data_IF_096287861886
#
_entry.id   IF_096287861886
#
_cell.length_a   1.000
_cell.length_b   1.000
_cell.length_c   1.000
_cell.angle_alpha   90.00
_cell.angle_beta   90.00
_cell.angle_gamma   90.00
#
_symmetry.space_group_name_H-M   'P 1'
#
loop_
_entity.id
_entity.type
_entity.pdbx_description
1 polymer ?
#
# COMPACT_ATOMS: atom_id res chain seq x y z
N UNK A 1 3.14 -14.00 -8.56
CA UNK A 1 3.33 -13.39 -6.87
C UNK A 1 1.75 -13.87 -6.36
N UNK A 2 2.32 -14.74 -4.99
CA UNK A 2 0.76 -15.12 -4.40
C UNK A 2 1.19 -13.75 -3.06
N UNK A 3 0.03 -13.67 -2.67
CA UNK A 3 -0.17 -12.61 -1.22
C UNK A 3 0.67 -12.91 -0.23
N UNK A 4 1.47 -14.15 0.21
CA UNK A 4 2.25 -14.45 1.17
C UNK A 4 3.40 -13.94 0.99
N UNK A 5 4.31 -13.69 -0.45
CA UNK A 5 5.27 -13.36 -0.75
C UNK A 5 5.75 -11.82 -0.55
N UNK A 6 4.32 -11.40 -1.07
CA UNK A 6 3.96 -9.70 -1.53
C UNK A 6 4.07 -9.10 0.03
N UNK A 7 3.62 -10.02 1.55
CA UNK A 7 3.25 -9.67 2.37
C UNK A 7 4.89 -9.99 2.98
N UNK A 8 5.67 -10.69 2.88
CA UNK A 8 7.35 -11.16 3.28
C UNK A 8 7.68 -9.61 3.08
N UNK A 9 7.83 -9.35 1.62
CA UNK A 9 8.76 -7.98 1.13
C UNK A 9 8.21 -6.67 1.51
N UNK A 10 7.00 -6.52 2.17
CA UNK A 10 6.25 -5.38 2.85
C UNK A 10 6.98 -5.66 3.72
N UNK A 11 6.88 -6.70 5.02
CA UNK A 11 7.53 -6.68 6.42
C UNK A 11 9.10 -6.48 6.66
N UNK A 12 9.53 -6.86 5.53
CA UNK A 12 11.17 -6.74 5.55
C UNK A 12 11.37 -5.27 5.42
N UNK A 13 10.25 -4.41 4.68
CA UNK A 13 10.24 -2.99 4.27
C UNK A 13 10.16 -2.10 6.00
N UNK A 14 9.30 -3.01 6.98
CA UNK A 14 9.01 -1.82 8.36
C UNK A 14 10.00 -1.67 8.85
N UNK A 15 10.42 -0.51 9.19
CA UNK A 15 11.82 0.02 10.24
C UNK A 15 11.12 1.05 10.79
N UNK A 16 10.23 1.42 11.74
CA UNK A 16 9.84 2.42 12.80
C UNK A 16 11.13 3.22 12.89
N UNK A 17 11.34 4.44 12.58
CA UNK A 17 12.14 5.41 12.86
C UNK A 17 11.74 6.82 12.85
N UNK A 18 12.90 7.39 13.59
CA UNK A 18 12.62 9.31 13.68
C UNK A 18 13.35 9.31 12.52
N UNK A 19 13.46 10.43 11.28
CA UNK A 19 14.20 10.79 10.63
C UNK A 19 14.28 12.33 10.88
N UNK A 20 13.73 13.10 11.71
CA UNK A 20 13.94 14.41 11.67
C UNK A 20 13.41 14.86 13.02
N UNK A 21 13.28 15.64 13.60
CA UNK A 21 12.84 16.34 14.86
C UNK A 21 11.37 16.45 14.74
N UNK A 22 10.77 16.26 13.56
CA UNK A 22 9.14 16.07 13.48
C UNK A 22 8.82 15.58 12.76
N UNK A 23 9.29 14.57 12.08
CA UNK A 23 8.53 13.51 10.83
C UNK A 23 9.57 12.42 11.62
N UNK A 24 8.42 10.98 11.19
CA UNK A 24 8.73 9.53 11.18
C UNK A 24 8.34 8.88 10.50
N UNK A 25 9.23 7.71 10.40
CA UNK A 25 8.53 7.13 8.69
C UNK A 25 9.06 5.41 9.13
N UNK A 26 8.07 4.61 8.70
CA UNK A 26 8.62 3.08 8.27
C UNK A 26 7.73 2.55 9.62
N UNK A 27 6.53 3.04 9.90
CA UNK A 27 5.34 2.10 11.11
C UNK A 27 4.82 1.20 10.37
N UNK A 28 4.08 1.42 8.84
CA UNK A 28 3.69 0.47 8.13
C UNK A 28 3.97 0.60 6.86
N UNK A 29 4.58 -0.83 6.38
CA UNK A 29 5.24 -0.61 4.87
C UNK A 29 3.84 -1.02 4.15
N UNK A 30 3.90 -0.93 2.63
CA UNK A 30 3.68 -1.75 1.73
C UNK A 30 3.93 -2.39 0.31
N UNK A 31 3.44 -3.41 -0.24
CA UNK A 31 4.21 -3.65 -1.40
C UNK A 31 2.79 -4.02 -2.46
N UNK A 32 3.05 -3.33 -3.17
CA UNK A 32 2.26 -3.66 -4.70
C UNK A 32 2.83 -4.92 -5.77
N UNK A 33 1.90 -5.75 -6.18
CA UNK A 33 1.93 -5.88 -7.81
C UNK A 33 1.89 -5.46 -8.71
N UNK A 34 2.41 -5.19 -9.91
CA UNK A 34 1.73 -4.44 -11.43
C UNK A 34 1.35 -5.41 -12.13
N UNK A 35 0.38 -5.11 -12.99
CA UNK A 35 0.21 -5.74 -14.54
C UNK A 35 1.28 -6.19 -15.17
N UNK A 36 2.31 -5.78 -14.94
CA UNK A 36 3.57 -5.91 -15.97
C UNK A 36 4.60 -6.67 -15.25
N UNK A 37 4.19 -7.36 -13.71
CA UNK A 37 4.87 -7.92 -12.95
C UNK A 37 5.72 -7.45 -11.87
N UNK A 38 5.96 -6.03 -12.18
CA UNK A 38 7.09 -5.55 -11.25
C UNK A 38 6.43 -5.13 -9.82
N UNK A 39 7.19 -5.42 -9.00
CA UNK A 39 7.50 -5.16 -7.26
C UNK A 39 7.59 -3.82 -7.03
N UNK A 40 6.82 -2.76 -6.36
CA UNK A 40 7.25 -2.00 -5.64
C UNK A 40 6.52 -1.69 -4.19
N UNK A 41 7.72 -1.19 -3.37
CA UNK A 41 7.48 -1.01 -2.35
C UNK A 41 7.57 0.43 -1.62
N UNK A 42 7.00 0.83 -0.49
CA UNK A 42 6.77 2.16 0.08
C UNK A 42 6.52 1.96 1.73
N UNK A 43 7.19 3.08 2.10
CA UNK A 43 6.63 3.37 3.74
C UNK A 43 5.95 4.57 4.34
N UNK A 44 5.07 4.17 5.15
CA UNK A 44 4.46 5.55 5.36
C UNK A 44 5.21 6.38 5.95
N UNK A 45 5.24 8.20 6.05
CA UNK A 45 5.60 9.44 6.74
C UNK A 45 4.72 9.69 7.04
N UNK A 46 5.00 9.93 8.66
CA UNK A 46 4.10 11.07 9.82
C UNK A 46 4.98 12.12 9.56
N UNK A 47 4.17 13.13 9.88
CA UNK A 47 4.53 14.46 9.92
C UNK A 47 3.78 15.30 10.63
N UNK A 48 3.87 16.49 11.14
CA UNK A 48 2.83 17.78 11.62
C UNK A 48 2.04 18.30 9.80
N UNK A 49 0.92 18.80 10.36
CA UNK A 49 -0.03 19.46 9.37
C UNK A 49 -0.41 18.47 8.29
N UNK A 50 -1.01 17.08 7.93
CA UNK A 50 -0.87 16.17 6.97
C UNK A 50 -0.18 16.22 6.30
N UNK A 51 0.77 16.70 6.18
CA UNK A 51 1.71 16.36 4.99
C UNK A 51 2.33 15.26 4.67
N UNK A 52 2.44 14.32 5.89
CA UNK A 52 2.66 12.83 5.85
C UNK A 52 1.54 11.75 5.15
N UNK A 53 1.46 11.32 4.54
CA UNK A 53 0.74 9.84 3.35
C UNK A 53 0.96 8.33 3.72
N UNK A 54 0.41 7.64 3.88
CA UNK A 54 0.58 5.90 3.73
C UNK A 54 1.53 5.50 3.16
N UNK A 55 2.08 4.43 3.44
CA UNK A 55 2.78 3.48 3.25
C UNK A 55 2.60 2.90 1.32
N UNK A 56 0.72 2.56 1.22
CA UNK A 56 0.63 2.36 -0.22
C UNK A 56 0.64 3.82 -0.69
N UNK A 57 0.43 5.20 -0.47
CA UNK A 57 0.39 6.13 -1.51
C UNK A 57 2.13 6.12 -1.89
N UNK A 58 3.22 5.74 -0.76
CA UNK A 58 4.97 5.45 -1.22
C UNK A 58 4.64 4.44 -2.41
N UNK A 59 4.34 3.50 -2.29
CA UNK A 59 4.79 2.13 -3.20
C UNK A 59 3.95 2.90 -4.48
N UNK A 60 2.93 3.50 -4.61
CA UNK A 60 2.14 3.87 -5.56
C UNK A 60 3.21 4.93 -6.60
N UNK A 61 3.35 5.68 -5.85
CA UNK A 61 4.32 7.09 -6.46
C UNK A 61 5.16 6.41 -7.00
N UNK A 62 6.49 5.51 -6.20
CA UNK A 62 7.30 4.83 -6.48
C UNK A 62 6.96 4.16 -8.59
N UNK A 63 5.78 3.04 -8.47
CA UNK A 63 5.44 2.62 -9.59
C UNK A 63 5.00 3.55 -10.71
N UNK A 64 4.22 4.92 -10.33
CA UNK A 64 4.64 5.56 -11.10
C UNK A 64 5.03 6.35 -11.51
N UNK A 65 6.34 6.92 -10.81
CA UNK A 65 7.62 7.12 -10.96
C UNK A 65 8.31 6.20 -12.18
N UNK A 66 8.46 4.59 -12.08
CA UNK A 66 9.02 4.06 -13.15
C UNK A 66 7.77 4.13 -14.73
N UNK A 67 6.98 4.64 -14.21
CA UNK A 67 6.09 4.42 -15.47
C UNK A 67 4.87 3.42 -15.81
N UNK A 68 4.42 3.30 -14.79
CA UNK A 68 3.44 2.74 -14.37
C UNK A 68 2.23 2.53 -13.80
N UNK A 69 0.64 2.16 -13.58
CA UNK A 69 0.15 2.74 -12.71
C UNK A 69 -0.97 1.08 -12.73
N UNK A 70 -1.05 0.04 -13.17
CA UNK A 70 -2.26 -0.63 -12.90
C UNK A 70 -1.52 -1.73 -12.38
N UNK A 71 -2.63 -1.69 -10.99
CA UNK A 71 -1.99 -2.05 -9.88
C UNK A 71 -3.41 -3.83 -9.56
N UNK A 72 -2.41 -4.87 -9.50
CA UNK A 72 -3.01 -6.33 -9.36
C UNK A 72 -3.55 -6.71 -8.10
N UNK A 73 -2.21 -6.64 -7.25
CA UNK A 73 -2.45 -6.82 -5.98
C UNK A 73 -1.82 -6.25 -4.97
N UNK A 74 -2.12 -5.23 -3.65
CA UNK A 74 -1.67 -4.45 -2.95
C UNK A 74 -1.84 -5.11 -1.25
N UNK A 75 -1.03 -4.86 -0.71
CA UNK A 75 -0.88 -5.16 0.83
C UNK A 75 -0.02 -4.26 1.87
N UNK A 76 -0.65 -4.64 2.66
CA UNK A 76 0.38 -3.36 3.88
C UNK A 76 0.50 -4.19 4.99
N UNK A 77 1.26 -3.66 6.02
CA UNK A 77 1.64 -4.30 7.11
C UNK A 77 2.45 -3.60 8.11
N UNK A 78 2.01 -3.63 9.16
CA UNK A 78 2.80 -2.46 10.20
C UNK A 78 3.93 -3.07 11.23
N UNK A 79 4.79 -2.61 11.92
CA UNK A 79 5.32 -2.71 13.15
C UNK A 79 4.96 -3.66 13.95
N UNK A 80 5.75 -4.74 14.18
CA UNK A 80 5.21 -6.27 15.06
C UNK A 80 3.83 -6.82 14.89
N UNK A 81 3.17 -6.38 13.65
CA UNK A 81 2.01 -7.35 12.79
C UNK A 81 3.05 -8.02 12.28
N UNK A 82 1.98 -9.67 12.39
CA UNK A 82 2.21 -10.85 11.18
C UNK A 82 0.85 -10.98 10.38
N UNK A 83 0.48 -10.42 10.65
CA UNK A 83 -0.67 -9.73 9.38
C UNK A 83 -1.31 -8.47 8.58
N UNK A 84 -1.79 -8.79 7.47
CA UNK A 84 -1.72 -7.48 6.22
C UNK A 84 -2.80 -6.41 7.15
N UNK A 85 -2.49 -5.31 7.39
CA UNK A 85 -3.49 -4.02 7.41
C UNK A 85 -4.68 -3.61 6.32
N UNK A 86 -5.47 -3.25 6.11
CA UNK A 86 -6.22 -2.46 5.45
C UNK A 86 -6.16 -1.58 4.78
N UNK A 87 -5.84 -1.01 3.62
CA UNK A 87 -5.70 0.59 3.00
C UNK A 87 -7.04 1.32 3.64
N UNK A 88 -6.01 2.29 3.92
CA UNK A 88 -7.50 3.31 4.79
C UNK A 88 -8.24 3.78 3.51
N UNK A 89 -9.37 5.16 3.82
CA UNK A 89 -10.35 5.35 3.01
C UNK A 89 -9.27 6.28 1.97
N UNK A 90 -8.56 6.95 2.22
CA UNK A 90 -7.94 7.65 1.39
C UNK A 90 -6.67 7.15 0.23
N UNK A 91 -6.21 5.62 0.98
CA UNK A 91 -5.71 4.47 0.02
C UNK A 91 -6.41 3.71 -0.87
N UNK A 92 -7.25 3.28 -0.62
CA UNK A 92 -8.53 2.75 -1.32
C UNK A 92 -8.70 3.62 -2.26
N UNK A 93 -8.97 4.58 -2.48
CA UNK A 93 -9.70 5.84 -3.47
C UNK A 93 -8.31 6.15 -4.22
N UNK A 94 -7.62 6.44 -3.83
CA UNK A 94 -6.08 6.94 -4.87
C UNK A 94 -5.84 5.33 -5.54
N UNK A 95 -6.04 4.27 -4.70
CA UNK A 95 -5.85 3.47 -5.46
C UNK A 95 -6.79 2.85 -6.98
N UNK A 96 -7.74 3.56 -7.13
CA UNK A 96 -8.70 3.30 -8.00
C UNK A 96 -8.80 4.47 -8.66
N UNK A 97 -8.06 5.58 -8.27
CA UNK A 97 -8.11 6.64 -9.40
C UNK A 97 -6.92 6.46 -10.26
N UNK A 98 -5.81 5.80 -9.73
CA UNK A 98 -4.66 5.82 -10.77
C UNK A 98 -4.27 5.19 -11.80
N UNK A 99 -5.65 4.43 -12.17
CA UNK A 99 -5.73 3.41 -13.47
C UNK A 99 -7.22 2.87 -13.28
N UNK A 100 -7.83 3.10 -14.84
CA UNK A 100 -9.50 2.66 -15.06
C UNK A 100 -9.59 1.15 -14.18
N UNK A 101 -8.62 0.20 -14.14
CA UNK A 101 -9.03 -1.37 -13.97
C UNK A 101 -8.36 -1.21 -12.67
N UNK A 102 -7.74 -0.53 -11.71
CA UNK A 102 -7.67 -0.86 -10.38
C UNK A 102 -8.89 -0.51 -9.28
N UNK A 103 -9.80 -0.77 -9.88
CA UNK A 103 -11.14 -1.58 -9.05
C UNK A 103 -11.33 -2.67 -8.52
N UNK A 104 -10.39 -3.78 -9.76
CA UNK A 104 -10.15 -4.89 -9.79
C UNK A 104 -8.96 -5.49 -8.88
N UNK A 105 -8.54 -4.55 -8.46
CA UNK A 105 -7.04 -4.78 -7.66
C UNK A 105 -7.69 -5.30 -5.77
N UNK A 106 -6.72 -6.77 -6.22
CA UNK A 106 -6.64 -7.80 -5.18
C UNK A 106 -5.99 -6.72 -3.54
N UNK A 107 -6.67 -6.94 -2.33
CA UNK A 107 -6.44 -6.66 -1.35
C UNK A 107 -6.06 -7.57 -0.30
N UNK A 108 -5.33 -8.17 0.51
CA UNK A 108 -5.22 -8.91 1.71
C UNK A 108 -5.49 -8.13 2.99
N UNK A 109 -6.49 -8.38 3.45
CA UNK A 109 -7.19 -8.23 4.79
C UNK A 109 -6.50 -8.62 5.90
N UNK A 110 -6.42 -8.21 7.03
CA UNK A 110 -6.42 -8.34 8.72
C UNK A 110 -6.29 -10.25 8.85
N UNK A 111 -7.69 -10.53 8.73
CA UNK A 111 -7.97 -11.87 8.99
C UNK A 111 -7.69 -12.75 7.69
N UNK A 112 -7.03 -12.30 6.39
CA UNK A 112 -6.12 -13.53 5.73
C UNK A 112 -6.98 -13.76 4.12
N UNK A 113 -8.09 -12.99 4.16
CA UNK A 113 -8.85 -13.06 3.33
C UNK A 113 -8.68 -12.09 2.51
N UNK A 114 -9.04 -12.37 1.13
CA UNK A 114 -8.81 -11.61 -0.03
C UNK A 114 -10.15 -10.52 -0.70
N UNK A 115 -9.82 -9.05 -0.72
CA UNK A 115 -11.12 -8.87 -1.65
C UNK A 115 -10.49 -8.06 -2.59
N UNK A 116 -11.49 -6.64 -3.16
CA UNK A 116 -11.17 -6.02 -4.00
C UNK A 116 -11.62 -4.64 -3.53
N UNK A 117 -10.68 -3.73 -4.31
CA UNK A 117 -10.97 -2.67 -4.23
C UNK A 117 -12.54 -1.79 -4.27
N UNK A 118 -12.99 -2.47 -5.58
CA UNK A 118 -14.45 -2.46 -5.63
C UNK A 118 -15.35 -2.70 -4.99
N UNK A 119 -15.17 -3.65 -3.72
CA UNK A 119 -16.13 -3.94 -2.57
C UNK A 119 -15.36 -3.07 -1.32
N UNK A 120 -14.48 -2.63 -1.55
CA UNK A 120 -13.84 -2.11 -0.49
C UNK A 120 -14.44 -0.40 -0.27
N UNK A 121 -15.27 0.00 -1.75
CA UNK A 121 -15.07 1.19 -2.04
C UNK A 121 -16.28 1.55 -2.88
N UNK A 122 -17.44 0.60 -2.63
CA UNK A 122 -19.16 1.12 -3.32
C UNK A 122 -19.40 2.53 -4.07
N UNK A 123 -18.77 3.37 -3.27
CA UNK A 123 -18.85 4.67 -4.06
C UNK A 123 -18.32 5.55 -4.49
N UNK A 124 -17.28 4.71 -5.59
CA UNK A 124 -15.84 5.36 -5.89
C UNK A 124 -15.87 6.10 -6.95
N UNK A 125 -15.13 7.45 -7.65
CA UNK A 125 -15.13 7.81 -8.10
C UNK A 125 -14.78 7.17 -10.14
#
# INVERSE_FOLDING_TARGET
MDFDELLSIAKKKVSERQISREATAGTVAAALLSAEGNVYVGVCIDTPAGMGFCAEHSAIATMITAGESHIIKMVATGVDDDYACAPCGRCREFINVVHDENYKCEVLLEDGSVTTIEKLLPYRL
#
